data_IF_355090438916
#
_entry.id   IF_355090438916
#
_cell.length_a   1.000
_cell.length_b   1.000
_cell.length_c   1.000
_cell.angle_alpha   90.00
_cell.angle_beta   90.00
_cell.angle_gamma   90.00
#
_symmetry.space_group_name_H-M   'P 1'
#
loop_
_entity.id
_entity.type
_entity.pdbx_description
1 polymer ?
#
# COMPACT_ATOMS: atom_id res chain seq x y z
N UNK A 1 14.46 -7.92 9.91
CA UNK A 1 15.16 -9.33 10.09
C UNK A 1 15.65 -9.45 8.72
N UNK A 2 15.44 -9.57 7.66
CA UNK A 2 16.44 -9.26 6.71
C UNK A 2 17.57 -9.08 6.76
N UNK A 3 17.44 -7.37 6.85
CA UNK A 3 18.25 -6.35 6.85
C UNK A 3 19.07 -6.70 7.94
N UNK A 4 18.88 -6.40 9.26
CA UNK A 4 19.44 -6.75 10.60
C UNK A 4 20.02 -8.05 10.20
N UNK A 5 19.75 -9.09 9.63
CA UNK A 5 20.46 -10.20 9.41
C UNK A 5 21.79 -10.34 8.45
N UNK A 6 21.52 -9.52 7.41
CA UNK A 6 23.15 -8.85 6.12
C UNK A 6 23.81 -7.83 6.73
N UNK A 7 22.91 -7.27 8.10
CA UNK A 7 24.00 -6.79 8.94
C UNK A 7 25.03 -7.44 9.42
N UNK A 8 24.65 -8.48 10.35
CA UNK A 8 25.11 -9.63 11.26
C UNK A 8 26.03 -10.33 10.10
N UNK A 9 26.05 -10.79 8.94
CA UNK A 9 26.47 -11.72 8.19
C UNK A 9 28.25 -10.92 8.14
N UNK A 10 27.79 -9.48 8.02
CA UNK A 10 28.86 -8.83 6.93
C UNK A 10 29.91 -8.95 8.10
N UNK A 11 30.23 -8.82 9.73
CA UNK A 11 31.17 -8.98 10.23
C UNK A 11 32.09 -10.53 9.95
N UNK A 12 30.77 -11.54 10.03
CA UNK A 12 31.66 -12.97 9.75
C UNK A 12 32.24 -13.55 8.39
N UNK A 13 31.54 -12.48 7.33
CA UNK A 13 32.53 -12.51 6.35
C UNK A 13 33.55 -12.03 6.02
N UNK A 14 33.62 -10.73 7.20
CA UNK A 14 35.29 -10.01 7.19
C UNK A 14 35.87 -10.85 7.95
N UNK A 15 35.87 -11.27 8.98
CA UNK A 15 36.60 -12.25 9.92
C UNK A 15 36.96 -13.47 8.75
N UNK A 16 36.74 -14.01 7.85
CA UNK A 16 36.79 -14.85 6.96
C UNK A 16 37.98 -14.06 5.84
N UNK A 17 38.13 -13.07 5.13
CA UNK A 17 38.93 -12.81 4.42
C UNK A 17 40.16 -12.11 4.94
N UNK A 18 40.00 -12.54 6.28
CA UNK A 18 41.82 -12.25 6.89
C UNK A 18 42.49 -13.22 6.78
N UNK A 19 41.79 -14.68 6.42
CA UNK A 19 42.51 -16.21 6.47
C UNK A 19 42.94 -16.73 7.35
N UNK A 20 43.63 -18.16 7.37
CA UNK A 20 44.12 -18.91 8.37
C UNK A 20 44.99 -18.42 8.99
N UNK A 21 45.99 -17.67 8.48
CA UNK A 21 47.04 -16.74 8.98
C UNK A 21 47.20 -15.72 8.99
N UNK A 22 45.96 -15.16 9.53
CA UNK A 22 45.81 -13.88 10.24
C UNK A 22 46.19 -13.62 11.65
N UNK A 23 46.26 -13.16 12.34
CA UNK A 23 46.50 -12.94 14.25
C UNK A 23 45.29 -13.50 14.85
N UNK A 24 45.68 -14.32 15.77
CA UNK A 24 44.64 -14.95 16.22
C UNK A 24 43.77 -13.97 16.81
N UNK A 25 42.22 -13.80 16.69
CA UNK A 25 41.46 -13.27 17.20
C UNK A 25 41.28 -13.42 18.36
N UNK A 26 41.21 -12.55 19.40
CA UNK A 26 41.04 -12.73 20.85
C UNK A 26 39.98 -13.45 21.66
N UNK A 27 39.94 -14.36 22.42
CA UNK A 27 38.87 -15.07 22.90
C UNK A 27 37.38 -14.60 23.09
N UNK A 28 37.20 -13.23 23.35
CA UNK A 28 35.96 -12.33 23.08
C UNK A 28 35.00 -12.01 22.17
N UNK A 29 36.19 -11.57 20.83
CA UNK A 29 35.88 -11.84 19.31
C UNK A 29 35.56 -13.42 19.15
N UNK A 30 35.75 -14.54 19.31
CA UNK A 30 35.78 -15.57 18.74
C UNK A 30 34.12 -16.14 19.59
N UNK A 31 34.24 -15.60 20.84
CA UNK A 31 32.56 -15.81 21.65
C UNK A 31 31.77 -15.08 20.83
N UNK A 32 32.13 -13.72 20.81
CA UNK A 32 31.09 -13.03 19.86
C UNK A 32 30.80 -13.52 18.79
N UNK A 33 31.10 -14.21 17.73
CA UNK A 33 31.46 -14.61 16.23
C UNK A 33 30.09 -16.11 16.70
N UNK A 34 31.18 -16.83 17.61
CA UNK A 34 29.90 -17.70 17.80
C UNK A 34 28.39 -17.81 18.08
N UNK A 35 28.56 -16.69 19.52
CA UNK A 35 27.04 -16.32 19.53
C UNK A 35 25.80 -15.53 18.40
N UNK A 36 27.02 -14.89 18.00
CA UNK A 36 26.14 -14.00 16.21
C UNK A 36 25.97 -15.59 15.18
N UNK A 37 26.79 -16.36 15.05
CA UNK A 37 26.54 -17.28 14.34
C UNK A 37 25.20 -18.12 14.73
N UNK A 38 25.38 -18.08 16.31
CA UNK A 38 23.92 -19.29 16.53
C UNK A 38 23.16 -18.81 16.76
N UNK A 39 22.85 -17.28 16.84
CA UNK A 39 21.46 -15.97 17.40
C UNK A 39 21.07 -16.25 15.53
N UNK A 40 21.57 -16.43 14.40
CA UNK A 40 21.42 -16.00 13.24
C UNK A 40 20.32 -17.67 12.80
N UNK A 41 20.35 -18.62 13.22
CA UNK A 41 18.97 -20.10 13.35
C UNK A 41 17.64 -19.20 13.76
N UNK A 42 17.34 -18.67 14.75
CA UNK A 42 16.11 -18.40 15.22
C UNK A 42 15.30 -17.52 14.43
N UNK A 43 16.49 -16.25 13.49
CA UNK A 43 16.21 -15.49 12.96
C UNK A 43 15.69 -15.91 11.75
N UNK A 44 16.38 -16.44 11.03
CA UNK A 44 16.33 -17.09 9.88
C UNK A 44 14.82 -18.24 9.71
N UNK A 45 15.04 -18.81 11.02
CA UNK A 45 13.46 -19.92 11.26
C UNK A 45 12.07 -18.87 11.29
N UNK A 46 12.09 -17.84 12.30
CA UNK A 46 11.33 -17.06 11.76
C UNK A 46 10.81 -16.18 10.94
N UNK A 47 12.03 -15.73 9.93
CA UNK A 47 11.81 -14.93 8.83
C UNK A 47 10.72 -16.32 7.67
N UNK A 48 11.44 -17.58 7.93
CA UNK A 48 10.48 -18.97 6.72
C UNK A 48 9.16 -18.59 7.26
N UNK A 49 9.17 -19.18 8.66
CA UNK A 49 7.86 -19.30 8.97
C UNK A 49 6.81 -18.18 8.37
N UNK A 50 6.95 -16.98 9.20
CA UNK A 50 6.73 -15.66 8.81
C UNK A 50 6.46 -15.26 7.57
N UNK A 51 7.00 -15.66 6.67
CA UNK A 51 6.55 -15.84 4.77
C UNK A 51 5.84 -17.30 4.76
N UNK A 52 6.37 -17.95 4.68
CA UNK A 52 5.19 -19.28 4.86
C UNK A 52 3.63 -18.79 4.97
N UNK A 53 3.22 -18.32 6.10
CA UNK A 53 1.93 -17.92 6.62
C UNK A 53 1.31 -16.97 5.59
N UNK A 54 2.62 -15.81 5.32
CA UNK A 54 1.83 -14.80 4.64
C UNK A 54 1.35 -15.66 3.06
N UNK A 55 2.01 -16.58 2.45
CA UNK A 55 2.11 -17.09 1.39
C UNK A 55 0.98 -18.07 1.23
N UNK A 56 0.59 -18.41 2.18
CA UNK A 56 -0.67 -19.19 2.81
C UNK A 56 -1.42 -18.26 2.59
N UNK A 57 -1.88 -17.31 3.05
CA UNK A 57 -2.81 -16.50 3.26
C UNK A 57 -3.29 -15.57 2.75
N UNK A 58 -1.66 -14.73 1.54
CA UNK A 58 -1.91 -14.03 0.72
C UNK A 58 -1.83 -14.65 -0.80
N UNK A 59 -0.93 -15.09 -0.74
CA UNK A 59 -0.72 -16.03 -2.16
C UNK A 59 0.31 -15.51 -2.55
N UNK A 60 1.21 -16.00 -3.61
CA UNK A 60 2.71 -15.47 -3.98
C UNK A 60 2.78 -14.22 -4.72
N UNK A 61 3.26 -13.69 -4.33
CA UNK A 61 3.87 -12.48 -4.74
C UNK A 61 5.65 -11.78 -5.16
N UNK A 62 5.96 -11.51 -6.52
CA UNK A 62 7.39 -11.37 -6.72
C UNK A 62 8.11 -10.96 -5.50
N UNK A 63 8.14 -9.61 -4.53
CA UNK A 63 8.50 -9.78 -3.21
C UNK A 63 8.86 -10.82 -2.37
N UNK A 64 7.92 -11.57 -2.39
CA UNK A 64 7.68 -12.73 -1.23
C UNK A 64 7.99 -14.02 -1.70
N UNK A 65 8.52 -14.17 -3.20
CA UNK A 65 9.53 -15.17 -3.80
C UNK A 65 11.09 -15.11 -3.82
N UNK A 66 11.38 -13.54 -4.15
CA UNK A 66 12.31 -12.61 -3.27
C UNK A 66 13.07 -13.14 -2.18
N UNK A 67 11.87 -13.04 -1.35
CA UNK A 67 12.08 -13.34 0.07
C UNK A 67 12.54 -14.48 0.81
N UNK A 68 11.79 -15.46 0.23
CA UNK A 68 11.80 -17.03 0.11
C UNK A 68 13.20 -17.33 -0.06
N UNK A 69 14.02 -16.45 -1.44
CA UNK A 69 15.46 -16.98 -2.12
C UNK A 69 16.40 -16.45 -0.77
N UNK A 70 15.92 -15.09 -0.01
CA UNK A 70 16.80 -14.59 0.60
C UNK A 70 16.81 -15.38 2.06
N UNK A 71 16.11 -15.82 2.68
CA UNK A 71 15.79 -16.19 3.42
C UNK A 71 16.05 -18.04 3.92
N UNK A 72 16.21 -18.37 2.54
CA UNK A 72 16.83 -20.05 2.34
C UNK A 72 18.31 -19.52 2.23
N UNK A 73 19.01 -18.84 1.80
CA UNK A 73 20.01 -18.23 1.81
C UNK A 73 20.74 -18.22 3.26
N UNK A 74 20.05 -16.96 4.06
CA UNK A 74 20.31 -16.85 5.45
C UNK A 74 20.16 -18.34 6.20
N UNK A 75 19.39 -18.89 6.01
CA UNK A 75 19.59 -20.03 6.40
C UNK A 75 20.13 -21.38 6.25
N UNK A 76 20.70 -21.26 5.10
CA UNK A 76 22.15 -21.78 4.90
C UNK A 76 23.65 -21.19 5.42
N UNK A 77 23.04 -19.75 5.54
CA UNK A 77 24.50 -19.27 6.24
C UNK A 77 24.48 -19.48 7.62
N UNK A 78 23.25 -19.45 8.11
CA UNK A 78 23.38 -19.44 9.51
C UNK A 78 23.37 -21.47 10.13
N UNK A 79 22.90 -22.12 9.20
CA UNK A 79 23.20 -23.48 9.54
C UNK A 79 24.90 -23.83 9.43
N UNK A 80 25.71 -22.99 8.24
CA UNK A 80 26.83 -23.32 8.06
C UNK A 80 27.81 -23.06 9.15
N UNK A 81 27.38 -21.75 9.79
CA UNK A 81 28.08 -21.21 10.64
C UNK A 81 27.93 -21.29 11.75
N UNK A 82 26.49 -22.06 12.07
CA UNK A 82 26.17 -22.92 13.32
C UNK A 82 27.00 -23.71 13.40
N UNK A 83 26.98 -24.70 12.60
CA UNK A 83 28.18 -25.61 12.32
C UNK A 83 29.34 -25.45 12.17
N UNK A 84 30.10 -24.50 12.00
CA UNK A 84 31.89 -23.84 12.34
C UNK A 84 31.70 -23.77 13.48
N UNK A 85 30.76 -22.80 13.97
CA UNK A 85 30.69 -22.74 15.49
C UNK A 85 31.12 -23.78 16.41
N UNK A 86 30.59 -24.93 16.49
CA UNK A 86 30.53 -26.11 17.23
C UNK A 86 31.88 -26.79 16.61
N UNK A 87 32.65 -26.51 15.56
CA UNK A 87 34.11 -27.59 15.11
C UNK A 87 34.96 -26.62 14.84
N UNK A 88 35.61 -26.19 16.18
CA UNK A 88 36.57 -24.83 16.45
C UNK A 88 37.98 -24.96 15.53
N UNK A 89 38.20 -26.55 15.43
CA UNK A 89 39.69 -26.68 14.32
C UNK A 89 38.88 -26.40 13.39
N UNK A 90 38.07 -26.83 12.45
CA UNK A 90 37.86 -26.61 11.13
C UNK A 90 36.82 -25.46 10.83
N UNK A 91 36.43 -24.49 11.83
CA UNK A 91 36.08 -23.33 11.63
C UNK A 91 36.12 -22.28 10.43
N UNK A 92 37.48 -22.54 9.94
CA UNK A 92 38.24 -21.65 8.58
C UNK A 92 37.44 -22.29 7.42
N UNK A 93 37.77 -23.59 7.23
CA UNK A 93 37.14 -24.64 6.14
C UNK A 93 35.90 -25.00 6.33
N UNK A 94 34.96 -25.30 7.18
CA UNK A 94 33.78 -25.02 7.07
C UNK A 94 33.05 -24.09 6.53
N UNK A 95 33.29 -22.57 7.28
CA UNK A 95 32.98 -21.42 6.46
C UNK A 95 33.24 -21.41 5.10
N UNK A 96 33.92 -21.62 4.83
CA UNK A 96 34.94 -21.89 3.31
C UNK A 96 33.62 -22.18 2.91
N UNK A 97 34.06 -23.65 2.49
CA UNK A 97 32.24 -24.61 2.44
C UNK A 97 31.08 -23.98 2.14
N UNK A 98 30.53 -23.57 3.24
CA UNK A 98 29.44 -22.63 3.41
C UNK A 98 29.21 -21.62 2.70
N UNK A 99 30.71 -20.72 2.55
CA UNK A 99 30.34 -19.89 0.92
C UNK A 99 30.43 -19.79 -0.46
N UNK A 100 31.12 -21.04 -0.74
CA UNK A 100 30.88 -21.89 -1.96
C UNK A 100 29.67 -22.75 -2.09
N UNK A 101 29.10 -23.54 -1.66
CA UNK A 101 27.62 -23.88 -1.10
C UNK A 101 26.77 -22.75 -1.42
N UNK A 102 26.73 -21.83 -0.52
CA UNK A 102 26.03 -20.76 -0.60
C UNK A 102 25.85 -20.02 -1.96
N UNK A 103 27.36 -19.79 -2.43
CA UNK A 103 27.21 -19.25 -3.73
C UNK A 103 26.77 -20.05 -5.19
N UNK A 104 27.00 -21.28 -4.93
CA UNK A 104 26.10 -21.99 -6.44
C UNK A 104 24.68 -22.55 -5.52
N UNK A 105 24.17 -21.99 -4.79
CA UNK A 105 22.53 -22.08 -4.28
C UNK A 105 22.00 -21.45 -5.24
N UNK A 106 22.68 -19.54 -5.17
CA UNK A 106 22.72 -18.62 -5.60
C UNK A 106 22.67 -18.41 -6.65
N UNK A 107 23.79 -18.78 -7.51
CA UNK A 107 23.65 -19.08 -8.99
C UNK A 107 22.83 -20.19 -9.78
N UNK A 108 22.36 -20.93 -8.96
CA UNK A 108 21.48 -21.49 -9.61
C UNK A 108 19.92 -21.27 -9.22
N UNK A 109 19.90 -20.56 -8.61
CA UNK A 109 18.82 -20.31 -8.07
C UNK A 109 18.17 -19.21 -9.30
N UNK A 110 19.41 -18.22 -9.10
CA UNK A 110 19.42 -17.12 -10.71
C UNK A 110 19.24 -17.76 -11.43
N UNK A 111 19.90 -18.88 -11.91
CA UNK A 111 19.90 -19.72 -13.74
C UNK A 111 18.52 -19.95 -13.55
N UNK A 112 17.75 -21.10 -12.32
CA UNK A 112 16.21 -21.34 -12.58
C UNK A 112 15.41 -19.81 -12.84
N UNK A 113 15.49 -19.00 -12.09
CA UNK A 113 14.72 -17.25 -12.25
C UNK A 113 14.84 -17.47 -13.67
N UNK A 114 15.88 -17.16 -14.48
CA UNK A 114 15.86 -16.65 -15.56
C UNK A 114 15.29 -17.79 -16.73
N UNK A 115 14.82 -19.07 -16.39
CA UNK A 115 13.90 -19.85 -16.90
C UNK A 115 12.29 -19.65 -16.57
N UNK A 116 11.55 -19.80 -17.88
CA UNK A 116 10.07 -20.28 -17.74
C UNK A 116 9.60 -20.90 -16.23
N UNK A 117 10.61 -21.79 -15.50
CA UNK A 117 9.84 -22.64 -14.69
C UNK A 117 9.97 -22.28 -12.96
N UNK A 118 10.76 -21.05 -13.22
CA UNK A 118 11.34 -20.18 -11.35
C UNK A 118 10.72 -18.40 -11.87
N UNK A 119 10.40 -18.52 -12.96
CA UNK A 119 9.97 -16.57 -13.47
C UNK A 119 9.26 -16.21 -12.08
N UNK A 120 9.55 -15.46 -10.95
CA UNK A 120 8.43 -14.60 -10.08
C UNK A 120 7.43 -14.00 -10.77
N UNK A 121 7.02 -13.56 -11.50
CA UNK A 121 6.33 -13.20 -12.26
C UNK A 121 5.06 -13.97 -13.06
N UNK A 122 5.47 -15.35 -13.17
CA UNK A 122 4.76 -16.43 -13.39
C UNK A 122 4.06 -16.94 -12.17
N UNK A 123 5.03 -17.32 -11.49
CA UNK A 123 4.89 -18.01 -9.88
C UNK A 123 3.54 -16.89 -9.55
N UNK A 124 3.65 -15.75 -9.08
CA UNK A 124 2.85 -14.30 -8.63
C UNK A 124 1.17 -14.45 -9.45
N UNK A 125 1.31 -14.80 -11.31
CA UNK A 125 0.00 -14.16 -11.78
C UNK A 125 -0.34 -15.57 -11.48
N UNK A 126 0.01 -16.68 -11.64
CA UNK A 126 -1.05 -17.87 -11.70
C UNK A 126 -1.68 -18.16 -9.84
N UNK A 127 -0.55 -17.37 -9.49
CA UNK A 127 -1.10 -17.43 -7.65
C UNK A 127 -2.38 -16.42 -7.60
N UNK A 128 -2.20 -15.36 -7.98
CA UNK A 128 -3.25 -14.29 -7.78
C UNK A 128 -4.78 -14.57 -8.93
N UNK A 129 -3.85 -15.12 -9.92
CA UNK A 129 -5.80 -15.87 -10.54
C UNK A 129 -6.26 -17.06 -10.54
N UNK A 130 -5.80 -17.60 -9.74
CA UNK A 130 -5.85 -18.98 -8.84
C UNK A 130 -7.18 -18.14 -7.97
N UNK A 131 -6.66 -17.23 -6.89
CA UNK A 131 -7.16 -17.04 -6.05
C UNK A 131 -8.08 -16.31 -6.46
N UNK A 132 -8.52 -15.22 -7.46
CA UNK A 132 -9.50 -14.69 -7.90
C UNK A 132 -10.51 -15.50 -8.83
N UNK A 133 -10.23 -16.78 -9.23
CA UNK A 133 -10.92 -17.73 -10.10
C UNK A 133 -11.66 -18.70 -8.32
N UNK A 134 -10.74 -19.04 -7.32
CA UNK A 134 -11.29 -19.36 -6.43
C UNK A 134 -12.40 -18.51 -5.88
N UNK A 135 -12.26 -17.47 -5.67
CA UNK A 135 -13.10 -16.15 -5.14
C UNK A 135 -12.39 -15.84 -3.64
N UNK A 136 -10.99 -16.16 -3.08
CA UNK A 136 -10.55 -15.94 -2.46
C UNK A 136 -10.38 -14.47 -2.19
N UNK A 137 -10.19 -13.92 -3.81
CA UNK A 137 -10.08 -12.41 -4.06
C UNK A 137 -11.42 -11.67 -4.59
N UNK A 138 -11.95 -10.81 -4.36
CA UNK A 138 -13.08 -9.92 -4.27
C UNK A 138 -12.90 -9.80 -6.02
N UNK A 139 -13.69 -9.38 -7.00
CA UNK A 139 -13.16 -8.82 -8.30
C UNK A 139 -12.59 -7.74 -8.57
N UNK A 140 -13.56 -6.82 -7.71
CA UNK A 140 -13.06 -5.42 -7.99
C UNK A 140 -11.69 -4.84 -6.71
N UNK A 141 -10.92 -6.08 -6.12
CA UNK A 141 -9.59 -5.89 -5.64
C UNK A 141 -8.51 -6.57 -6.51
N UNK A 142 -9.44 -7.09 -7.11
CA UNK A 142 -7.72 -7.53 -8.29
C UNK A 142 -7.67 -6.08 -9.55
N UNK A 143 -6.04 -6.16 -9.38
CA UNK A 143 -5.44 -5.20 -10.14
C UNK A 143 -5.26 -5.82 -11.71
N UNK A 144 -6.05 -5.68 -12.97
CA UNK A 144 -6.34 -5.98 -13.95
C UNK A 144 -5.39 -5.66 -14.74
N UNK A 145 -5.08 -3.94 -14.75
CA UNK A 145 -4.31 -3.27 -15.46
C UNK A 145 -2.99 -3.92 -15.16
N UNK A 146 -2.44 -3.82 -13.70
CA UNK A 146 -0.93 -4.39 -13.30
C UNK A 146 -0.76 -5.43 -13.80
N UNK A 147 -1.88 -6.32 -13.43
CA UNK A 147 -1.47 -8.02 -13.91
C UNK A 147 -1.22 -7.83 -15.22
N UNK A 148 -1.94 -7.17 -16.01
CA UNK A 148 -1.49 -6.89 -17.67
C UNK A 148 -0.46 -6.58 -18.37
N UNK A 149 -0.14 -5.48 -17.52
CA UNK A 149 1.00 -4.60 -18.04
C UNK A 149 2.72 -5.26 -17.42
N UNK A 150 2.27 -5.43 -15.73
CA UNK A 150 3.65 -5.72 -14.88
C UNK A 150 4.17 -6.76 -15.22
N UNK A 151 3.45 -7.69 -15.51
CA UNK A 151 3.86 -9.35 -16.03
C UNK A 151 4.56 -9.80 -17.14
N UNK A 152 4.33 -8.74 -17.93
CA UNK A 152 5.13 -8.81 -19.31
C UNK A 152 3.89 -9.72 -19.85
N UNK A 153 4.36 -11.32 -20.52
CA UNK A 153 3.60 -12.24 -21.06
C UNK A 153 2.64 -13.25 -20.62
N UNK A 154 3.21 -13.38 -19.50
CA UNK A 154 2.45 -13.85 -18.64
C UNK A 154 1.13 -13.41 -17.78
N UNK A 155 1.57 -11.85 -17.88
CA UNK A 155 0.56 -11.64 -17.54
C UNK A 155 -0.80 -11.42 -18.58
N UNK A 156 -0.38 -11.02 -19.58
CA UNK A 156 -1.22 -11.24 -20.72
C UNK A 156 -2.33 -12.21 -20.89
N UNK A 157 -0.85 -13.70 -21.14
CA UNK A 157 -1.83 -14.78 -21.13
C UNK A 157 -2.95 -14.98 -20.31
N UNK A 158 -2.75 -14.79 -19.16
CA UNK A 158 -3.98 -14.45 -17.70
C UNK A 158 -4.96 -13.91 -17.94
N UNK A 159 -4.75 -12.58 -18.38
CA UNK A 159 -5.74 -11.82 -18.96
C UNK A 159 -6.76 -12.41 -20.32
N UNK A 160 -6.11 -13.36 -20.82
CA UNK A 160 -6.85 -13.83 -22.15
C UNK A 160 -7.89 -15.14 -21.61
N UNK A 161 -6.93 -15.80 -20.63
CA UNK A 161 -7.78 -16.54 -19.76
C UNK A 161 -9.03 -16.38 -19.16
N UNK A 162 -8.97 -15.17 -18.41
CA UNK A 162 -9.99 -14.36 -17.57
C UNK A 162 -11.13 -13.73 -18.72
N UNK A 163 -10.51 -13.11 -19.91
CA UNK A 163 -11.06 -12.92 -20.63
C UNK A 163 -12.33 -13.86 -21.50
N UNK A 164 -11.60 -14.62 -21.51
CA UNK A 164 -12.33 -16.31 -22.16
C UNK A 164 -13.65 -16.66 -21.48
N UNK A 165 -13.35 -15.71 -19.85
CA UNK A 165 -14.79 -16.74 -18.83
C UNK A 165 -14.07 -18.08 -17.83
N UNK A 166 -12.53 -17.67 -17.57
CA UNK A 166 -11.89 -18.64 -16.92
C UNK A 166 -12.64 -18.50 -15.48
N UNK A 167 -13.22 -17.51 -14.97
CA UNK A 167 -13.28 -16.70 -13.83
C UNK A 167 -14.69 -16.49 -13.93
N UNK A 168 -15.64 -17.11 -15.26
CA UNK A 168 -17.29 -16.66 -15.30
C UNK A 168 -18.30 -16.91 -14.53
N UNK A 169 -17.87 -18.11 -13.09
CA UNK A 169 -18.60 -18.37 -12.11
C UNK A 169 -18.64 -17.65 -10.72
N UNK A 170 -17.41 -16.56 -11.05
CA UNK A 170 -17.20 -15.74 -9.74
C UNK A 170 -18.03 -14.16 -10.48
N UNK A 171 -17.74 -13.79 -11.22
CA UNK A 171 -18.53 -12.61 -12.04
C UNK A 171 -18.40 -12.67 -13.32
N UNK A 172 -19.18 -12.00 -14.14
CA UNK A 172 -18.92 -12.16 -15.61
C UNK A 172 -18.73 -10.80 -15.96
N UNK A 173 -18.35 -9.79 -14.64
CA UNK A 173 -17.23 -8.64 -15.18
C UNK A 173 -15.86 -8.75 -15.49
N UNK A 174 -15.55 -10.08 -14.61
CA UNK A 174 -14.32 -10.49 -14.89
C UNK A 174 -13.89 -10.08 -16.42
N UNK A 175 -14.68 -10.60 -16.78
CA UNK A 175 -14.11 -11.35 -18.39
C UNK A 175 -14.16 -9.77 -19.04
N UNK A 176 -14.98 -9.09 -18.87
CA UNK A 176 -14.89 -7.43 -19.14
C UNK A 176 -13.78 -6.61 -18.95
N UNK A 177 -13.63 -6.55 -17.20
CA UNK A 177 -12.20 -6.18 -16.91
C UNK A 177 -10.87 -6.83 -17.34
N UNK A 178 -11.31 -7.82 -17.73
CA UNK A 178 -9.68 -8.32 -18.07
C UNK A 178 -9.22 -7.70 -19.93
N UNK A 179 -10.45 -7.57 -20.52
CA UNK A 179 -10.74 -7.80 -21.48
C UNK A 179 -10.26 -6.21 -21.98
N UNK A 180 -10.90 -5.12 -20.96
CA UNK A 180 -10.20 -3.61 -21.24
C UNK A 180 -9.14 -3.17 -19.95
N UNK A 181 -8.15 -4.17 -19.39
CA UNK A 181 -7.05 -4.37 -18.95
C UNK A 181 -6.06 -4.58 -20.07
N UNK A 182 -6.49 -5.58 -21.33
CA UNK A 182 -5.48 -5.90 -22.49
C UNK A 182 -5.73 -4.81 -23.05
N UNK A 183 -6.58 -3.74 -23.26
CA UNK A 183 -6.32 -2.51 -23.99
C UNK A 183 -5.89 -1.25 -23.09
N UNK A 184 -5.55 -1.59 -22.21
CA UNK A 184 -4.63 -0.76 -21.11
C UNK A 184 -5.78 0.51 -20.66
N UNK A 185 -7.12 0.02 -20.45
CA UNK A 185 -7.86 0.63 -20.02
C UNK A 185 -8.06 -0.20 -18.60
N UNK A 186 -8.69 0.95 -17.62
CA UNK A 186 -9.26 0.57 -16.26
C UNK A 186 -10.99 0.56 -16.28
N UNK A 187 -11.32 -0.88 -15.80
CA UNK A 187 -12.65 -1.38 -15.26
C UNK A 187 -13.16 -0.56 -14.15
N UNK A 188 -14.22 0.38 -14.60
CA UNK A 188 -14.86 1.07 -13.14
C UNK A 188 -15.82 -0.37 -12.55
N UNK A 189 -15.22 -0.47 -11.95
CA UNK A 189 -16.21 -1.13 -10.55
C UNK A 189 -17.36 -1.25 -9.76
N UNK A 190 -17.37 0.89 -9.74
CA UNK A 190 -18.16 1.18 -9.38
C UNK A 190 -17.68 1.33 -7.63
N UNK A 191 -18.33 1.82 -6.93
CA UNK A 191 -18.30 2.18 -4.82
C UNK A 191 -17.84 1.52 -4.72
N UNK A 192 -16.37 0.93 -4.09
CA UNK A 192 -16.03 -0.22 -3.68
C UNK A 192 -16.23 -0.47 -2.58
N UNK A 193 -17.00 -1.67 -2.01
CA UNK A 193 -17.70 -2.22 -0.92
C UNK A 193 -16.80 -2.10 0.20
N UNK A 194 -15.89 -1.39 0.87
CA UNK A 194 -15.15 -1.91 1.87
C UNK A 194 -15.37 -2.07 3.29
N UNK A 195 -15.03 -3.31 3.95
CA UNK A 195 -15.31 -3.90 5.27
C UNK A 195 -14.97 -3.09 6.26
N UNK A 196 -14.23 -2.06 5.78
CA UNK A 196 -13.56 -0.65 7.03
C UNK A 196 -14.87 0.11 6.99
N UNK A 197 -15.79 0.08 5.97
CA UNK A 197 -16.91 1.23 6.00
C UNK A 197 -18.12 0.95 7.74
N UNK A 198 -17.95 -0.54 7.43
CA UNK A 198 -18.64 -1.09 8.72
C UNK A 198 -18.05 -0.63 9.80
N UNK A 199 -16.92 -0.88 9.61
CA UNK A 199 -16.40 -0.02 11.42
C UNK A 199 -15.83 1.14 11.87
N UNK A 200 -16.42 2.07 10.75
CA UNK A 200 -15.74 3.62 11.16
C UNK A 200 -17.15 4.07 11.81
N UNK A 201 -16.60 4.32 13.00
CA UNK A 201 -17.47 4.90 14.02
C UNK A 201 -17.34 6.97 14.06
N UNK A 202 -18.37 7.80 13.55
CA UNK A 202 -18.51 8.93 13.53
C UNK A 202 -17.78 9.75 14.60
N UNK A 203 -17.01 10.48 14.53
CA UNK A 203 -15.93 10.84 15.95
C UNK A 203 -17.04 12.00 15.89
N UNK A 204 -17.50 12.35 17.36
CA UNK A 204 -18.07 13.55 17.77
C UNK A 204 -17.58 14.95 17.77
N UNK A 205 -16.55 14.83 17.26
CA UNK A 205 -16.00 16.09 17.92
C UNK A 205 -15.43 16.56 16.15
N UNK A 206 -16.09 16.47 15.45
CA UNK A 206 -15.22 16.39 13.75
C UNK A 206 -15.82 17.87 13.45
N UNK A 207 -14.51 18.58 13.17
CA UNK A 207 -14.49 20.07 12.97
C UNK A 207 -15.49 19.88 11.86
N UNK A 208 -16.97 21.20 11.81
CA UNK A 208 -17.79 21.86 11.13
C UNK A 208 -17.51 23.17 11.04
N UNK A 209 -17.61 23.28 9.42
CA UNK A 209 -17.86 24.83 9.10
C UNK A 209 -19.12 24.77 8.34
N UNK A 210 -20.44 25.93 9.14
CA UNK A 210 -20.27 27.07 9.78
C UNK A 210 -20.10 26.77 11.21
N UNK A 211 -19.90 26.83 12.14
CA UNK A 211 -19.55 25.97 13.43
C UNK A 211 -20.74 25.95 14.25
N UNK A 212 -21.12 24.50 14.73
CA UNK A 212 -21.99 24.39 15.12
C UNK A 212 -22.90 24.02 14.44
N UNK A 213 -22.64 23.71 13.05
CA UNK A 213 -23.74 22.85 11.93
C UNK A 213 -23.89 21.36 12.25
N UNK A 214 -24.62 20.89 11.87
CA UNK A 214 -25.26 19.20 11.65
C UNK A 214 -23.92 18.48 10.96
N UNK A 215 -24.16 17.50 11.36
CA UNK A 215 -23.07 16.51 10.72
C UNK A 215 -24.23 15.07 10.69
N UNK A 216 -24.59 15.12 9.86
CA UNK A 216 -26.11 14.16 9.50
C UNK A 216 -25.59 12.49 9.38
N UNK A 217 -25.90 11.59 10.13
CA UNK A 217 -25.79 10.41 10.21
C UNK A 217 -25.70 8.94 8.99
N UNK A 218 -26.52 10.32 8.06
CA UNK A 218 -27.24 9.72 6.27
C UNK A 218 -26.17 9.71 5.65
N UNK A 219 -25.40 10.94 5.70
CA UNK A 219 -24.45 11.35 4.92
C UNK A 219 -23.57 10.53 5.24
N UNK A 220 -22.65 10.91 7.17
CA UNK A 220 -21.76 9.97 7.10
C UNK A 220 -21.73 8.08 6.91
N UNK A 221 -22.65 7.74 7.22
CA UNK A 221 -22.47 6.12 6.67
C UNK A 221 -22.65 6.39 4.76
N UNK A 222 -23.27 6.64 4.51
CA UNK A 222 -23.00 7.04 3.14
C UNK A 222 -21.44 7.47 2.59
N UNK A 223 -21.04 8.41 3.12
CA UNK A 223 -19.58 8.55 2.80
C UNK A 223 -18.63 7.59 3.39
N UNK A 224 -18.60 6.86 4.62
CA UNK A 224 -18.34 5.95 5.00
C UNK A 224 -18.09 4.69 3.75
N UNK A 225 -19.27 4.42 3.43
CA UNK A 225 -19.34 3.48 2.45
C UNK A 225 -18.65 3.94 0.76
N UNK A 226 -18.83 5.17 0.20
CA UNK A 226 -18.37 5.70 -0.83
C UNK A 226 -17.17 6.23 -1.20
N UNK A 227 -16.36 6.63 0.17
CA UNK A 227 -14.71 6.95 0.63
C UNK A 227 -14.13 6.48 1.98
N UNK A 228 -14.24 4.92 1.86
CA UNK A 228 -13.73 4.18 3.24
C UNK A 228 -12.26 4.72 3.99
N UNK A 229 -11.34 4.80 3.13
CA UNK A 229 -10.36 5.04 3.49
C UNK A 229 -9.59 6.74 4.29
N UNK A 230 -10.69 7.54 3.45
CA UNK A 230 -11.01 8.72 3.48
C UNK A 230 -11.30 9.10 4.97
N UNK A 231 -12.54 8.55 5.10
CA UNK A 231 -13.12 8.53 6.62
C UNK A 231 -12.03 8.18 7.60
N UNK A 232 -11.89 7.09 7.55
CA UNK A 232 -10.89 6.31 8.53
C UNK A 232 -9.60 7.24 8.66
N UNK A 233 -9.04 7.60 8.04
CA UNK A 233 -7.83 9.42 8.13
C UNK A 233 -8.14 10.04 8.81
N UNK A 234 -9.86 10.48 8.84
CA UNK A 234 -10.67 11.49 10.06
C UNK A 234 -10.40 11.04 11.00
N UNK A 235 -11.22 9.83 11.49
CA UNK A 235 -11.42 9.02 12.20
C UNK A 235 -9.87 9.11 13.35
N UNK A 236 -8.88 8.37 12.93
CA UNK A 236 -7.33 8.88 13.22
C UNK A 236 -6.80 10.25 13.51
N UNK A 237 -7.11 10.69 12.98
CA UNK A 237 -6.91 11.83 13.11
C UNK A 237 -7.67 12.74 14.11
N UNK A 238 -8.86 12.51 14.27
CA UNK A 238 -9.67 13.07 15.52
C UNK A 238 -9.06 12.25 16.53
N UNK A 239 -8.60 11.01 16.30
CA UNK A 239 -8.36 10.69 17.64
C UNK A 239 -6.93 10.60 18.38
N UNK A 240 -5.82 10.50 17.64
CA UNK A 240 -5.02 11.65 17.73
C UNK A 240 -4.82 12.73 18.28
N UNK A 241 -5.17 13.57 17.65
CA UNK A 241 -5.56 14.84 17.84
C UNK A 241 -6.38 15.17 19.98
N UNK A 242 -7.07 14.28 20.07
CA UNK A 242 -7.56 14.03 21.35
C UNK A 242 -6.67 13.51 22.17
N UNK A 243 -5.76 12.33 21.88
CA UNK A 243 -4.64 11.83 22.36
C UNK A 243 -3.94 13.00 23.04
N UNK A 244 -3.50 14.42 22.44
CA UNK A 244 -2.35 15.14 22.44
C UNK A 244 -3.11 16.34 22.45
N UNK A 245 -3.86 17.03 22.69
CA UNK A 245 -4.09 18.32 22.68
C UNK A 245 -3.45 19.57 21.99
N UNK A 246 -2.16 19.54 23.03
CA UNK A 246 -1.09 20.48 23.00
C UNK A 246 -0.02 20.52 21.40
N UNK A 247 -0.72 19.60 20.45
CA UNK A 247 0.41 19.53 19.53
C UNK A 247 -0.52 19.81 18.14
N UNK A 248 0.45 21.22 18.04
CA UNK A 248 -0.66 22.00 16.98
C UNK A 248 -0.04 20.77 15.57
N UNK A 249 0.43 20.44 15.56
CA UNK A 249 0.76 19.18 13.77
C UNK A 249 -0.28 18.30 13.94
N UNK A 250 -0.91 17.94 15.16
CA UNK A 250 -2.04 17.27 14.81
C UNK A 250 -3.31 17.65 15.34
N UNK A 251 -3.19 19.00 15.78
CA UNK A 251 -4.36 19.27 15.51
C UNK A 251 -4.59 20.06 13.90
N UNK A 252 -3.81 20.64 13.36
CA UNK A 252 -3.65 21.42 11.21
C UNK A 252 -4.06 19.73 10.68
N UNK A 253 -3.75 18.60 11.47
CA UNK A 253 -4.08 17.30 10.10
C UNK A 253 -5.84 16.85 10.42
N UNK A 254 -6.51 17.80 11.69
CA UNK A 254 -7.75 17.42 11.88
C UNK A 254 -9.07 17.79 9.91
N UNK A 255 -9.49 16.49 10.18
CA UNK A 255 -10.88 17.03 8.64
C UNK A 255 -11.81 17.89 9.39
N UNK A 256 -12.08 18.81 8.43
CA UNK A 256 -13.26 19.53 8.31
C UNK A 256 -14.04 19.23 7.14
N UNK A 257 -15.57 18.88 7.78
CA UNK A 257 -17.22 18.85 7.16
C UNK A 257 -17.63 20.72 6.77
N UNK A 258 -17.38 21.12 5.81
CA UNK A 258 -17.88 22.53 5.26
C UNK A 258 -19.45 22.08 4.78
N UNK A 259 -20.18 22.52 5.28
CA UNK A 259 -21.58 23.00 4.49
C UNK A 259 -21.30 24.46 3.54
N UNK A 260 -21.54 24.19 2.49
CA UNK A 260 -21.77 24.92 1.19
C UNK A 260 -22.46 24.60 0.36
N UNK A 261 -23.18 25.91 -0.14
CA UNK A 261 -24.29 25.71 -1.41
C UNK A 261 -23.40 25.40 -2.91
N UNK A 262 -23.09 24.07 -3.22
CA UNK A 262 -22.23 24.47 -4.54
C UNK A 262 -22.97 24.43 -5.94
N UNK A 263 -24.08 23.50 -5.56
CA UNK A 263 -25.06 23.05 -6.61
C UNK A 263 -26.41 23.90 -7.06
N UNK A 264 -26.70 24.45 -6.00
CA UNK A 264 -27.86 25.64 -5.95
C UNK A 264 -27.53 26.15 -4.56
N UNK A 265 -28.34 27.59 -4.58
CA UNK A 265 -28.47 28.30 -3.48
C UNK A 265 -29.85 27.86 -2.55
N UNK A 266 -29.07 27.44 -1.86
CA UNK A 266 -30.20 26.70 -0.21
C UNK A 266 -29.99 25.00 -0.49
N UNK A 267 -28.85 24.61 -1.07
CA UNK A 267 -29.06 23.23 -1.30
C UNK A 267 -27.71 22.87 0.23
N UNK A 268 -28.11 22.39 1.04
CA UNK A 268 -27.48 21.93 1.80
C UNK A 268 -26.22 20.80 1.63
N UNK A 269 -25.04 21.03 0.40
CA UNK A 269 -24.29 20.24 -0.20
C UNK A 269 -23.21 19.89 0.97
N UNK A 270 -22.34 19.19 1.36
CA UNK A 270 -21.09 18.92 1.95
C UNK A 270 -20.14 18.58 1.41
N UNK A 271 -18.98 19.76 1.81
CA UNK A 271 -17.45 19.20 1.68
C UNK A 271 -16.61 19.03 2.55
N UNK A 272 -16.14 17.47 2.44
CA UNK A 272 -15.14 16.61 3.66
C UNK A 272 -14.09 16.98 2.82
N UNK A 273 -12.93 17.86 3.62
CA UNK A 273 -11.70 18.68 3.67
C UNK A 273 -10.88 17.92 4.37
N UNK A 274 -10.08 16.55 3.91
CA UNK A 274 -9.15 15.76 4.31
C UNK A 274 -7.76 16.47 4.25
N UNK A 275 -7.01 17.10 5.38
CA UNK A 275 -5.48 17.60 5.24
C UNK A 275 -4.43 16.92 5.02
N UNK A 276 -3.34 17.38 4.69
CA UNK A 276 -2.08 16.19 4.86
C UNK A 276 -1.71 15.51 6.38
N UNK A 277 -1.30 14.04 6.18
CA UNK A 277 -0.90 13.70 7.52
C UNK A 277 -0.67 14.66 8.07
N UNK A 278 0.14 14.49 9.20
CA UNK A 278 1.10 15.07 10.43
C UNK A 278 2.49 14.91 10.03
N UNK A 279 2.62 13.64 9.65
CA UNK A 279 3.83 13.34 9.38
C UNK A 279 4.32 13.30 7.48
N UNK A 280 3.35 14.12 7.02
CA UNK A 280 3.54 14.05 5.53
C UNK A 280 4.74 15.43 5.60
N UNK A 281 5.80 15.54 5.19
CA UNK A 281 6.41 16.56 4.75
C UNK A 281 6.23 17.40 3.71
N UNK A 282 6.86 18.11 2.96
CA UNK A 282 6.72 18.40 1.51
C UNK A 282 6.11 17.78 0.84
N UNK A 283 5.19 17.68 0.43
CA UNK A 283 4.53 16.75 -0.73
C UNK A 283 3.18 16.34 -0.44
N UNK A 284 3.28 16.12 0.85
CA UNK A 284 1.18 15.84 1.44
C UNK A 284 0.26 15.97 0.58
N UNK A 285 -0.73 14.68 0.26
CA UNK A 285 -1.62 15.27 -0.21
C UNK A 285 -3.02 15.86 0.36
N UNK A 286 -3.25 16.80 0.07
CA UNK A 286 -4.83 17.28 0.82
C UNK A 286 -6.37 16.70 -0.41
N UNK A 287 -7.19 16.57 -0.07
CA UNK A 287 -8.23 15.86 -0.46
C UNK A 287 -9.76 16.93 -0.33
N UNK A 288 -10.17 16.67 -1.26
CA UNK A 288 -11.98 17.84 -1.36
C UNK A 288 -12.98 16.33 -1.69
N UNK A 289 -13.76 16.28 -0.88
CA UNK A 289 -14.48 15.12 -1.83
C UNK A 289 -15.92 16.13 -1.46
N UNK A 290 -16.52 16.19 -2.45
CA UNK A 290 -18.45 17.17 -2.50
C UNK A 290 -19.09 16.34 -2.41
N UNK A 291 -20.50 16.68 -1.84
CA UNK A 291 -21.09 15.68 -1.58
C UNK A 291 -22.90 16.65 -2.20
N UNK A 292 -23.18 15.74 -2.88
CA UNK A 292 -24.78 16.53 -2.92
C UNK A 292 -25.87 16.02 -2.07
N UNK A 293 -26.99 16.85 -1.78
CA UNK A 293 -28.05 16.34 -1.00
C UNK A 293 -29.38 15.95 -1.99
N UNK A 294 -30.00 14.71 -2.22
CA UNK A 294 -30.81 14.15 -3.02
C UNK A 294 -32.00 14.31 -2.17
N UNK A 295 -32.36 13.91 -0.90
CA UNK A 295 -33.71 14.17 -0.10
C UNK A 295 -32.80 13.77 1.24
N UNK A 296 -33.69 13.94 2.38
CA UNK A 296 -33.36 14.01 3.98
C UNK A 296 -32.27 12.97 4.17
N UNK A 297 -32.18 11.27 3.44
CA UNK A 297 -31.39 10.67 3.63
C UNK A 297 -30.21 10.14 2.12
N UNK A 298 -30.87 10.68 1.76
CA UNK A 298 -29.89 10.11 0.11
C UNK A 298 -28.74 11.09 -0.47
N UNK A 299 -27.61 10.99 -0.58
CA UNK A 299 -26.60 11.55 -0.79
C UNK A 299 -26.07 11.22 -2.30
N UNK A 300 -25.32 11.77 -3.23
CA UNK A 300 -24.52 11.67 -4.25
C UNK A 300 -23.42 12.19 -3.85
N UNK A 301 -22.29 11.50 -4.16
CA UNK A 301 -20.91 11.75 -4.79
C UNK A 301 -21.03 13.09 -6.12
N UNK A 302 -20.80 14.29 -5.93
CA UNK A 302 -20.25 14.92 -6.82
C UNK A 302 -18.66 15.33 -7.50
N UNK A 303 -17.72 15.11 -6.88
CA UNK A 303 -16.47 15.15 -7.05
C UNK A 303 -15.58 14.55 -5.56
N UNK A 304 -14.83 13.91 -6.10
CA UNK A 304 -13.07 13.72 -5.17
C UNK A 304 -11.95 14.25 -6.01
N UNK A 305 -11.27 15.39 -5.23
CA UNK A 305 -10.15 16.12 -6.43
C UNK A 305 -8.98 16.32 -4.73
N UNK A 306 -8.01 15.60 -5.34
CA UNK A 306 -6.60 15.07 -5.00
C UNK A 306 -5.66 16.49 -4.97
N UNK A 307 -5.16 17.42 -4.11
CA UNK A 307 -4.32 18.22 -4.27
C UNK A 307 -2.93 18.10 -3.81
N UNK A 308 -1.89 17.99 -4.52
CA UNK A 308 -0.09 17.96 -3.89
C UNK A 308 -0.06 19.09 -3.70
N UNK A 309 0.46 19.36 -3.17
CA UNK A 309 1.34 20.57 -3.02
C UNK A 309 2.54 20.92 -3.60
N UNK A 310 2.44 22.05 -4.43
CA UNK A 310 3.71 22.01 -5.13
C UNK A 310 5.20 22.72 -4.90
N UNK A 311 6.10 22.32 -4.83
CA UNK A 311 7.34 22.85 -4.69
C UNK A 311 7.31 24.29 -5.21
N UNK A 312 7.18 25.64 -3.96
CA UNK A 312 7.50 26.85 -4.68
C UNK A 312 5.43 27.93 -4.75
N UNK A 313 4.76 27.13 -4.52
CA UNK A 313 4.04 27.33 -4.57
C UNK A 313 3.29 28.18 -3.12
N UNK A 314 3.16 28.80 -2.61
CA UNK A 314 2.80 29.26 -1.14
C UNK A 314 1.48 28.55 -0.54
N UNK A 315 1.60 27.92 0.29
CA UNK A 315 0.82 26.73 0.96
C UNK A 315 -0.10 27.76 1.72
N UNK A 316 -1.22 27.51 1.66
CA UNK A 316 -2.91 28.29 1.86
C UNK A 316 -2.84 27.08 3.45
N UNK A 317 -2.69 28.03 4.10
CA UNK A 317 -3.07 27.28 5.57
C UNK A 317 -4.76 27.25 4.97
N UNK A 318 -5.34 26.34 4.88
CA UNK A 318 -7.06 25.65 4.95
C UNK A 318 -7.31 25.60 5.87
N UNK A 319 -6.90 24.86 6.96
CA UNK A 319 -7.57 25.07 8.47
C UNK A 319 -7.44 25.88 8.97
N UNK A 320 -6.48 27.13 9.12
CA UNK A 320 -6.22 28.56 9.40
C UNK A 320 -7.49 29.24 8.87
N UNK A 321 -7.79 29.55 7.53
CA UNK A 321 -8.64 29.96 7.02
C UNK A 321 -10.50 29.53 7.36
N UNK A 322 -9.84 28.13 7.55
CA UNK A 322 -11.50 27.50 7.56
C UNK A 322 -11.86 28.18 9.39
N UNK A 323 -10.95 28.09 10.13
CA UNK A 323 -11.51 28.65 11.83
C UNK A 323 -11.26 29.67 11.88
N UNK A 324 -10.87 30.82 10.68
CA UNK A 324 -11.25 32.27 10.34
C UNK A 324 -12.61 32.69 9.75
N UNK A 325 -13.06 31.17 9.52
CA UNK A 325 -14.13 31.78 8.68
C UNK A 325 -14.46 32.28 7.39
N UNK A 326 -13.28 32.10 6.71
CA UNK A 326 -12.61 32.56 5.43
C UNK A 326 -13.01 31.82 3.95
N UNK A 327 -14.30 31.84 3.88
CA UNK A 327 -15.02 30.68 3.28
C UNK A 327 -16.15 31.37 2.42
N UNK A 328 -16.21 31.60 1.31
CA UNK A 328 -17.11 31.88 0.34
C UNK A 328 -17.48 30.79 -0.86
N UNK A 329 -18.55 30.65 -1.18
CA UNK A 329 -19.06 29.85 -2.58
C UNK A 329 -19.16 31.28 -3.77
N UNK A 330 -18.45 31.04 -4.90
CA UNK A 330 -18.83 31.78 -5.84
C UNK A 330 -19.53 31.14 -6.98
N UNK A 331 -20.76 31.81 -7.88
CA UNK A 331 -21.41 31.17 -8.51
C UNK A 331 -20.47 30.57 -10.01
N UNK A 332 -20.75 29.32 -10.26
CA UNK A 332 -19.99 29.12 -11.47
C UNK A 332 -20.67 29.63 -12.83
N UNK A 333 -19.40 30.87 -13.29
CA UNK A 333 -19.95 31.51 -13.94
C UNK A 333 -19.69 30.75 -15.53
N UNK A 334 -20.99 29.89 -15.95
CA UNK A 334 -21.04 28.99 -17.27
C UNK A 334 -21.59 30.18 -18.43
N UNK A 335 -21.04 31.04 -19.50
CA UNK A 335 -21.29 31.48 -19.87
C UNK A 335 -21.15 30.35 -21.05
N UNK A 336 -22.35 30.56 -22.06
CA UNK A 336 -22.55 29.54 -23.13
C UNK A 336 -22.40 30.79 -24.45
N UNK A 337 -21.41 30.41 -25.32
CA UNK A 337 -21.11 31.05 -26.50
C UNK A 337 -22.62 31.23 -27.03
N UNK A 338 -22.80 32.31 -27.76
CA UNK A 338 -24.19 32.94 -28.70
C UNK A 338 -23.41 33.42 -29.70
N UNK A 339 -23.28 33.48 -30.80
CA UNK A 339 -22.56 33.61 -31.92
C UNK A 339 -24.27 33.65 -32.48
N UNK A 340 -24.34 34.95 -33.67
CA UNK A 340 -25.66 35.20 -34.41
C UNK A 340 -26.89 33.95 -34.60
N UNK A 341 -27.49 33.94 -32.95
CA UNK A 341 -28.16 33.21 -32.60
C UNK A 341 -27.94 31.73 -32.40
N UNK A 342 -26.56 30.82 -32.61
CA UNK A 342 -26.48 29.86 -32.42
C UNK A 342 -25.88 29.42 -31.23
N UNK A 343 -26.33 28.99 -30.27
CA UNK A 343 -25.35 28.15 -28.44
C UNK A 343 -24.37 27.37 -29.21
N UNK A 344 -23.10 28.01 -28.80
CA UNK A 344 -22.20 27.29 -28.67
C UNK A 344 -22.15 26.78 -27.30
N UNK A 345 -22.33 25.49 -27.11
CA UNK A 345 -22.01 24.95 -25.45
C UNK A 345 -20.43 24.66 -25.42
N UNK A 346 -19.77 25.29 -24.61
CA UNK A 346 -18.16 25.51 -24.54
C UNK A 346 -18.44 24.51 -22.80
N UNK A 347 -18.11 23.16 -23.46
CA UNK A 347 -17.63 22.51 -22.12
C UNK A 347 -16.00 21.98 -22.36
#
# INVERSE_FOLDING_TARGET
>A
LVASSAAALKPLTSAWQDGPQARPSGPGLRAGLRVAAVGLLPLGRVALYGLMVRIEQYGWTVPRVWGLYAATLLTLYALGYAWAALAARRFHTILGGTNIVAAFCALVVLALVSTPLLSPERIEINSQVQRLIDGHVPPEDFSYLSAANDRGEYGRQAMHKLAAGAAQAQSPRIAVAAADALKGKYYDWGPRKSSLAASLIKPDSLQVYPAGSPVPDAWWRYAAEQSPFDLDRCVNAEQAAAASPADPALQGARCWLIHADITGPGVDDLVLYVPPRADAGAGGYQTFLSYQRLDENTWRVLSSKTHRGKEGEPDVDIAGALAQGQVHTEPRQDRDLIVGGQRLPLR
#
